data_IF_645323999330
#
_entry.id   IF_645323999330
#
_cell.length_a   1.000
_cell.length_b   1.000
_cell.length_c   1.000
_cell.angle_alpha   90.00
_cell.angle_beta   90.00
_cell.angle_gamma   90.00
#
_symmetry.space_group_name_H-M   'P 1'
#
loop_
_entity.id
_entity.type
_entity.pdbx_description
1 polymer ?
#
# COMPACT_ATOMS: atom_id res chain seq x y z
N UNK A 1 -22.73 9.10 26.00
CA UNK A 1 -22.59 9.61 25.06
C UNK A 1 -23.04 9.10 23.65
N UNK A 2 -23.15 8.76 22.86
CA UNK A 2 -23.92 7.76 21.65
C UNK A 2 -22.45 8.40 20.81
N UNK A 3 -21.58 7.22 20.51
CA UNK A 3 -20.42 7.18 19.78
C UNK A 3 -19.60 6.65 20.11
N UNK A 4 -18.38 5.79 19.04
CA UNK A 4 -17.31 5.81 19.28
C UNK A 4 -16.22 6.84 19.70
N UNK A 5 -15.17 6.28 20.19
CA UNK A 5 -13.61 7.08 20.38
C UNK A 5 -12.50 6.29 19.95
N UNK A 6 -11.59 6.49 19.13
CA UNK A 6 -10.76 6.10 19.13
C UNK A 6 -9.36 7.11 19.59
N UNK A 7 -8.52 6.56 19.98
CA UNK A 7 -7.05 7.19 20.27
C UNK A 7 -5.76 6.80 19.94
N UNK A 8 -5.34 7.02 19.06
CA UNK A 8 -3.98 6.94 18.91
C UNK A 8 -2.54 7.73 19.13
N UNK A 9 -1.94 7.78 20.15
CA UNK A 9 -1.23 8.88 20.25
C UNK A 9 -1.65 10.28 20.14
N UNK A 10 -1.40 10.94 19.23
CA UNK A 10 -1.78 12.60 19.07
C UNK A 10 -2.72 12.62 17.57
N UNK A 11 -3.24 11.45 17.47
CA UNK A 11 -4.12 10.94 16.23
C UNK A 11 -5.75 10.51 17.00
N UNK A 12 -6.71 11.55 16.65
CA UNK A 12 -7.78 11.18 17.79
C UNK A 12 -9.05 11.55 16.73
N UNK A 13 -10.05 10.07 17.09
CA UNK A 13 -10.95 9.56 15.82
C UNK A 13 -12.95 9.89 17.06
N UNK A 14 -13.37 10.20 16.75
CA UNK A 14 -14.80 10.14 17.25
C UNK A 14 -15.56 10.24 16.04
N UNK A 15 -16.70 9.14 16.30
CA UNK A 15 -17.89 8.49 15.05
C UNK A 15 -18.87 8.29 16.28
N UNK A 16 -19.80 9.37 15.91
CA UNK A 16 -21.50 9.46 16.25
C UNK A 16 -21.87 10.94 16.11
N UNK A 17 -23.13 10.98 16.82
CA UNK A 17 -23.88 12.49 16.55
C UNK A 17 -23.70 13.03 18.07
N UNK A 18 -23.17 12.43 18.94
CA UNK A 18 -22.54 13.25 19.82
C UNK A 18 -21.34 14.29 20.08
N UNK A 19 -20.98 14.41 18.69
CA UNK A 19 -19.53 14.36 18.65
C UNK A 19 -19.14 16.55 19.15
N UNK A 20 -21.16 17.16 19.31
CA UNK A 20 -20.31 18.04 20.06
C UNK A 20 -19.83 17.94 21.12
N UNK A 21 -20.44 17.41 22.01
CA UNK A 21 -20.00 16.98 23.75
C UNK A 21 -18.98 16.33 23.78
N UNK A 22 -18.53 15.69 22.52
CA UNK A 22 -17.09 14.50 23.06
C UNK A 22 -16.26 16.59 23.07
N UNK A 23 -16.46 17.00 21.61
CA UNK A 23 -15.50 18.43 21.45
C UNK A 23 -15.25 19.11 22.97
N UNK A 24 -16.17 19.11 23.32
CA UNK A 24 -16.38 20.45 24.86
C UNK A 24 -15.73 19.33 25.60
N UNK A 25 -15.87 18.46 25.95
CA UNK A 25 -15.06 17.54 26.82
C UNK A 25 -13.68 17.05 26.72
N UNK A 26 -13.24 17.59 25.51
CA UNK A 26 -12.01 16.99 25.18
C UNK A 26 -11.17 18.72 25.15
N UNK A 27 -11.86 19.88 25.03
CA UNK A 27 -11.25 21.11 25.09
C UNK A 27 -11.28 21.38 26.47
N UNK A 28 -12.01 20.94 27.38
CA UNK A 28 -12.06 20.78 28.85
C UNK A 28 -10.54 20.60 29.44
N UNK A 29 -10.53 18.87 28.78
CA UNK A 29 -9.34 18.51 29.55
C UNK A 29 -7.86 18.78 28.85
N UNK A 30 -8.13 19.33 27.60
CA UNK A 30 -6.99 20.07 27.29
C UNK A 30 -6.43 21.46 27.75
N UNK A 31 -7.34 22.18 28.09
CA UNK A 31 -7.44 23.42 29.04
C UNK A 31 -6.83 23.10 30.42
N UNK A 32 -7.25 22.28 30.86
CA UNK A 32 -6.99 21.48 31.99
C UNK A 32 -5.01 21.28 31.98
N UNK A 33 -4.80 20.73 31.02
CA UNK A 33 -3.28 20.47 30.69
C UNK A 33 -2.41 21.58 29.95
N UNK A 34 -3.31 23.12 30.04
CA UNK A 34 -2.66 23.98 29.14
C UNK A 34 -2.55 23.90 27.54
N UNK A 35 -3.11 22.81 26.77
CA UNK A 35 -2.84 22.36 25.78
C UNK A 35 -4.33 23.08 24.99
N UNK A 36 -3.86 23.02 23.42
CA UNK A 36 -5.30 23.87 22.43
C UNK A 36 -4.99 22.85 21.43
N UNK A 37 -6.37 22.20 21.00
CA UNK A 37 -6.66 21.71 19.47
C UNK A 37 -6.02 22.56 18.33
N UNK A 38 -5.20 21.96 17.44
CA UNK A 38 -5.05 22.86 16.66
C UNK A 38 -6.12 23.14 15.36
N UNK A 39 -6.94 24.25 15.43
CA UNK A 39 -8.48 24.10 14.43
C UNK A 39 -8.09 23.75 12.82
N UNK A 40 -6.67 23.48 12.54
CA UNK A 40 -6.41 23.52 11.13
C UNK A 40 -6.10 21.74 10.77
N UNK A 41 -6.06 21.29 11.65
CA UNK A 41 -6.21 19.72 11.53
C UNK A 41 -7.48 19.07 12.45
N UNK A 42 -8.38 19.91 12.71
CA UNK A 42 -9.76 19.17 12.79
C UNK A 42 -10.54 19.33 11.93
N UNK A 43 -11.08 17.78 11.66
CA UNK A 43 -12.11 17.90 10.76
C UNK A 43 -13.56 17.35 10.76
N UNK A 44 -14.68 17.97 10.21
CA UNK A 44 -15.65 17.53 10.84
C UNK A 44 -16.65 16.97 9.71
N UNK A 45 -16.39 15.20 8.92
CA UNK A 45 -16.86 14.39 7.99
C UNK A 45 -18.07 13.47 8.09
N UNK A 46 -19.01 13.73 7.13
CA UNK A 46 -20.25 12.89 7.25
C UNK A 46 -19.74 11.41 6.95
N UNK A 47 -20.30 10.07 7.12
CA UNK A 47 -19.86 9.20 7.01
C UNK A 47 -19.74 8.44 5.01
N UNK A 48 -20.21 9.44 4.39
CA UNK A 48 -20.41 9.37 3.00
C UNK A 48 -19.09 9.68 2.50
N UNK A 49 -18.39 10.35 3.08
CA UNK A 49 -17.18 11.07 2.70
C UNK A 49 -15.58 10.14 2.88
N UNK A 50 -14.75 10.52 2.27
CA UNK A 50 -13.92 9.30 2.62
C UNK A 50 -12.94 10.45 3.69
N UNK A 51 -12.44 9.35 4.36
CA UNK A 51 -11.44 10.24 5.43
C UNK A 51 -10.36 9.82 5.84
N UNK A 52 -8.82 10.50 6.15
CA UNK A 52 -7.60 9.70 6.37
C UNK A 52 -7.60 9.38 7.85
N UNK A 53 -7.24 8.01 8.17
CA UNK A 53 -6.98 7.76 9.68
C UNK A 53 -5.99 7.08 9.59
N UNK A 54 -4.97 7.29 10.23
CA UNK A 54 -3.72 6.02 10.66
C UNK A 54 -3.08 5.55 9.42
N UNK A 55 -3.01 6.29 8.15
CA UNK A 55 -2.60 6.60 6.73
C UNK A 55 -3.75 5.21 6.02
N UNK A 56 -4.79 5.36 6.41
CA UNK A 56 -5.97 4.61 5.84
C UNK A 56 -6.81 5.93 5.21
N UNK A 57 -7.65 5.34 4.20
CA UNK A 57 -8.56 5.64 3.39
C UNK A 57 -9.75 5.26 3.96
N UNK A 58 -10.68 5.93 4.60
CA UNK A 58 -11.97 5.30 5.34
C UNK A 58 -13.59 5.79 4.55
N UNK A 59 -14.30 4.83 4.35
CA UNK A 59 -15.84 5.48 4.12
C UNK A 59 -16.66 4.66 4.30
N UNK A 60 -17.25 4.61 5.00
CA UNK A 60 -18.46 3.84 5.42
C UNK A 60 -17.43 1.94 6.29
N UNK A 61 -17.82 1.31 5.17
CA UNK A 61 -17.32 0.32 5.54
C UNK A 61 -15.98 -0.21 4.68
N UNK A 62 -15.74 0.54 3.86
CA UNK A 62 -14.23 0.50 3.11
C UNK A 62 -13.52 1.08 3.43
N UNK A 63 -12.25 0.08 3.64
CA UNK A 63 -11.15 0.72 4.02
C UNK A 63 -10.03 0.36 2.75
N UNK A 64 -9.28 1.54 2.45
CA UNK A 64 -7.95 1.44 1.51
C UNK A 64 -6.79 2.12 2.07
N UNK A 65 -5.80 2.17 1.56
CA UNK A 65 -4.70 2.97 1.95
C UNK A 65 -4.99 4.59 1.24
N UNK A 66 -4.33 5.20 2.14
CA UNK A 66 -4.08 6.89 1.56
C UNK A 66 -3.39 6.62 0.85
N UNK A 67 -3.77 7.82 -0.34
CA UNK A 67 -2.74 7.99 -1.35
C UNK A 67 -0.85 8.61 -0.73
N UNK A 68 -1.04 9.05 0.41
CA UNK A 68 0.80 8.99 0.81
C UNK A 68 1.27 7.86 1.19
N UNK A 69 0.44 6.64 1.82
CA UNK A 69 0.78 5.25 1.79
C UNK A 69 0.80 4.60 0.39
N UNK A 70 0.13 4.76 -0.46
CA UNK A 70 0.60 4.27 -1.76
C UNK A 70 1.86 4.87 -2.60
N UNK A 71 2.02 6.32 -2.27
CA UNK A 71 3.12 6.71 -2.75
C UNK A 71 4.61 6.18 -2.12
N UNK A 72 4.54 6.28 -0.78
CA UNK A 72 5.46 5.71 -0.43
C UNK A 72 6.13 3.94 -0.79
N UNK A 73 4.62 3.34 -0.75
CA UNK A 73 4.64 1.66 -1.35
C UNK A 73 5.48 1.62 -2.70
N UNK A 74 4.85 2.73 -3.73
CA UNK A 74 5.12 2.69 -4.83
C UNK A 74 7.05 3.22 -4.95
N UNK A 75 7.34 4.08 -4.57
CA UNK A 75 8.86 4.56 -3.95
C UNK A 75 9.84 3.21 -3.45
N UNK A 76 9.32 2.83 -2.25
CA UNK A 76 9.85 1.38 -2.33
C UNK A 76 9.90 0.51 -3.06
N UNK A 77 9.25 0.12 -3.60
CA UNK A 77 9.19 -0.84 -4.77
C UNK A 77 10.15 -0.44 -5.77
N UNK A 78 9.90 0.85 -6.42
CA UNK A 78 10.75 1.31 -7.47
C UNK A 78 12.33 0.79 -6.99
N UNK A 79 12.47 1.55 -5.52
CA UNK A 79 14.14 1.81 -5.38
C UNK A 79 14.85 -0.20 -5.32
N UNK A 80 13.41 -0.59 -4.70
CA UNK A 80 13.97 -2.56 -4.57
C UNK A 80 14.35 -2.91 -5.91
N UNK A 81 13.14 -2.23 -7.40
CA UNK A 81 13.53 -2.94 -8.82
C UNK A 81 14.20 -1.64 -10.11
N UNK A 82 13.37 -1.40 -10.30
CA UNK A 82 13.99 -0.36 -11.45
C UNK A 82 14.39 0.63 -11.26
N UNK A 83 15.05 1.37 -9.88
CA UNK A 83 15.89 1.93 -9.76
C UNK A 83 17.14 1.46 -9.20
N UNK A 84 17.39 0.14 -9.03
CA UNK A 84 18.54 -0.35 -8.54
C UNK A 84 19.30 -0.68 -9.50
N UNK A 85 20.34 -0.08 -9.56
CA UNK A 85 21.45 -0.76 -10.52
C UNK A 85 21.79 -2.20 -10.31
N UNK A 86 22.31 -2.71 -11.37
CA UNK A 86 22.69 -3.97 -11.43
C UNK A 86 22.32 -5.06 -11.14
N UNK A 87 20.67 -5.03 -10.62
CA UNK A 87 19.63 -5.74 -10.17
C UNK A 87 19.13 -6.78 -11.17
N UNK A 88 19.11 -8.31 -11.11
CA UNK A 88 18.61 -9.58 -11.85
C UNK A 88 17.25 -9.22 -11.86
N UNK A 89 16.29 -9.70 -12.27
CA UNK A 89 14.65 -10.43 -11.91
C UNK A 89 14.69 -11.27 -10.86
N UNK A 90 14.96 -12.19 -11.00
CA UNK A 90 15.65 -12.88 -9.37
C UNK A 90 15.83 -12.53 -8.10
N UNK A 91 16.88 -11.37 -8.39
CA UNK A 91 17.14 -10.41 -7.47
C UNK A 91 15.97 -9.71 -6.96
N UNK A 92 15.48 -8.93 -8.01
CA UNK A 92 14.56 -7.82 -7.82
C UNK A 92 13.17 -8.38 -7.12
N UNK A 93 12.70 -9.52 -7.61
CA UNK A 93 11.68 -10.37 -6.88
C UNK A 93 11.94 -11.22 -5.23
N UNK A 94 13.03 -11.59 -4.92
CA UNK A 94 13.47 -12.36 -3.50
C UNK A 94 13.58 -10.98 -3.04
N UNK A 95 13.73 -9.68 -3.16
CA UNK A 95 13.83 -8.29 -2.29
C UNK A 95 12.52 -8.02 -2.22
N UNK A 96 11.69 -7.87 -3.36
CA UNK A 96 9.89 -7.60 -3.78
C UNK A 96 9.27 -8.34 -2.27
N UNK A 97 9.07 -9.70 -2.39
CA UNK A 97 9.03 -10.95 -1.72
C UNK A 97 9.39 -10.42 -0.48
N UNK A 98 10.86 -10.41 0.13
CA UNK A 98 11.26 -10.18 1.45
C UNK A 98 10.22 -8.48 2.15
N UNK A 99 10.41 -7.84 1.40
CA UNK A 99 9.80 -6.71 1.94
C UNK A 99 8.26 -6.50 2.00
N UNK A 100 7.24 -7.67 1.28
CA UNK A 100 5.84 -7.50 0.86
C UNK A 100 5.48 -8.51 2.40
N UNK A 101 6.83 -9.25 2.70
CA UNK A 101 5.58 -10.75 3.08
C UNK A 101 6.70 -11.20 4.33
N UNK A 102 8.62 -10.69 4.26
CA UNK A 102 9.16 -11.32 5.36
C UNK A 102 8.54 -10.74 6.68
N UNK A 103 8.75 -11.15 7.56
CA UNK A 103 9.01 -10.40 9.06
C UNK A 103 7.65 -10.87 9.55
N UNK A 104 7.73 -10.28 11.08
CA UNK A 104 5.72 -9.99 11.51
C UNK A 104 5.22 -8.81 11.34
N UNK A 105 6.53 -7.52 11.20
CA UNK A 105 5.98 -6.44 10.80
C UNK A 105 6.14 -6.22 9.41
N UNK A 106 5.75 -6.90 8.04
CA UNK A 106 5.97 -7.03 6.70
C UNK A 106 5.06 -5.84 6.21
N UNK A 107 4.90 -5.25 5.40
CA UNK A 107 3.67 -4.84 4.63
C UNK A 107 2.47 -5.45 4.42
N UNK A 108 2.57 -6.57 4.44
CA UNK A 108 1.45 -7.45 4.18
C UNK A 108 0.16 -7.54 5.10
N UNK A 109 1.24 -7.93 6.40
CA UNK A 109 0.65 -8.37 8.11
C UNK A 109 0.15 -7.22 8.46
N UNK A 110 0.85 -5.91 8.09
CA UNK A 110 0.02 -4.67 8.37
C UNK A 110 -0.98 -4.34 7.86
N UNK A 111 -1.05 -4.80 6.21
CA UNK A 111 -1.97 -3.95 5.15
C UNK A 111 -2.72 -4.94 5.29
N UNK A 112 -2.86 -6.08 4.83
CA UNK A 112 -3.77 -7.33 4.29
C UNK A 112 -5.14 -7.33 5.24
N UNK A 113 -5.01 -7.18 6.53
CA UNK A 113 -5.97 -7.59 7.51
C UNK A 113 -6.95 -6.34 7.25
N UNK A 114 -6.61 -5.03 7.06
CA UNK A 114 -7.69 -3.71 7.47
C UNK A 114 -7.85 -3.18 6.41
N UNK A 115 -7.15 -3.37 5.04
CA UNK A 115 -7.83 -3.24 3.56
C UNK A 115 -8.58 -4.26 3.24
N UNK A 116 -9.74 -3.49 2.88
CA UNK A 116 -10.99 -4.20 1.68
C UNK A 116 -10.98 -4.13 0.85
N UNK A 117 -10.75 -2.66 0.27
CA UNK A 117 -10.84 -2.61 -1.22
C UNK A 117 -9.78 -3.26 -2.00
N UNK A 118 -10.48 -4.35 -2.58
CA UNK A 118 -9.59 -5.49 -3.77
C UNK A 118 -9.26 -4.65 -4.70
N UNK A 119 -10.10 -3.70 -5.46
CA UNK A 119 -9.64 -2.90 -6.56
C UNK A 119 -8.27 -2.29 -6.55
N UNK A 120 -7.96 -1.55 -5.35
CA UNK A 120 -6.45 -1.09 -4.98
C UNK A 120 -5.89 -1.74 -4.68
N UNK A 121 -5.88 -2.70 -4.12
CA UNK A 121 -4.92 -4.05 -4.05
C UNK A 121 -4.41 -4.35 -4.97
N UNK A 122 -5.35 -4.53 -5.79
CA UNK A 122 -5.01 -5.49 -7.48
C UNK A 122 -4.02 -4.37 -8.29
N UNK A 123 -4.21 -2.76 -7.78
CA UNK A 123 -3.47 -2.08 -9.16
C UNK A 123 -2.01 -1.79 -8.00
N UNK A 124 -1.68 -1.92 -7.40
CA UNK A 124 -1.33 -2.43 -6.20
C UNK A 124 0.03 -3.39 -6.63
N UNK A 125 -0.57 -4.46 -6.87
CA UNK A 125 0.00 -5.46 -7.73
C UNK A 125 0.48 -5.61 -9.02
N UNK A 126 -0.42 -4.77 -9.47
CA UNK A 126 -0.34 -4.47 -10.90
C UNK A 126 0.72 -3.61 -11.45
N UNK A 127 1.33 -2.66 -10.34
CA UNK A 127 2.38 -1.62 -10.09
C UNK A 127 3.70 -2.73 -10.27
N UNK A 128 3.35 -3.82 -8.94
CA UNK A 128 5.05 -4.02 -8.36
C UNK A 128 5.37 -5.28 -9.67
N UNK A 129 4.19 -5.70 -10.70
CA UNK A 129 4.47 -6.64 -11.69
C UNK A 129 5.08 -5.91 -12.94
N UNK A 130 4.83 -4.43 -12.96
CA UNK A 130 5.41 -3.61 -14.02
C UNK A 130 7.01 -3.13 -13.54
N UNK A 131 6.81 -2.89 -12.45
CA UNK A 131 8.44 -2.76 -11.98
C UNK A 131 9.25 -4.23 -11.78
N UNK A 132 8.66 -5.26 -11.81
CA UNK A 132 9.81 -6.61 -11.67
C UNK A 132 9.88 -6.68 -13.40
N UNK A 133 8.77 -6.42 -14.19
CA UNK A 133 8.86 -6.77 -15.85
C UNK A 133 9.82 -5.85 -16.50
N UNK A 134 9.78 -4.58 -15.54
CA UNK A 134 10.47 -2.86 -16.35
C UNK A 134 12.37 -3.61 -16.20
N UNK A 135 12.73 -4.76 -14.71
CA UNK A 135 14.21 -5.01 -14.73
C UNK A 135 14.31 -5.66 -15.72
N UNK A 136 13.69 -6.78 -16.42
CA UNK A 136 13.47 -7.45 -17.49
C UNK A 136 14.05 -6.46 -18.87
N UNK A 137 12.66 -5.85 -19.33
CA UNK A 137 12.54 -5.46 -20.47
C UNK A 137 13.62 -4.02 -20.71
N UNK A 138 13.99 -3.15 -19.24
CA UNK A 138 14.13 -2.03 -19.62
C UNK A 138 13.25 -1.12 -19.72
N UNK A 139 11.37 -1.31 -19.97
CA UNK A 139 10.65 -0.56 -20.04
C UNK A 139 9.71 -0.69 -19.19
N UNK A 140 8.75 0.36 -18.71
CA UNK A 140 7.57 0.80 -17.82
C UNK A 140 6.26 0.77 -18.80
N UNK A 141 5.57 0.40 -18.28
CA UNK A 141 4.18 0.74 -18.59
C UNK A 141 3.53 2.10 -17.65
N UNK A 142 3.69 3.68 -18.71
CA UNK A 142 2.57 4.52 -18.53
C UNK A 142 1.51 4.64 -19.18
N UNK A 143 0.60 5.22 -17.71
CA UNK A 143 -0.77 5.02 -18.54
C UNK A 143 -0.94 6.33 -19.30
N UNK A 144 -1.87 6.01 -20.60
CA UNK A 144 -1.40 6.90 -21.80
C UNK A 144 -0.45 7.09 -22.79
N UNK A 145 0.49 6.63 -22.52
CA UNK A 145 1.83 6.61 -23.34
C UNK A 145 2.46 5.40 -23.86
N UNK A 146 2.36 4.18 -23.09
CA UNK A 146 2.23 2.45 -23.43
C UNK A 146 3.82 2.32 -22.47
N UNK A 147 4.65 1.69 -23.18
CA UNK A 147 5.75 1.14 -22.47
C UNK A 147 6.62 2.69 -23.05
N UNK A 148 7.40 2.86 -22.00
CA UNK A 148 8.22 3.68 -21.80
C UNK A 148 9.84 3.52 -20.94
N UNK A 149 10.86 3.51 -21.82
CA UNK A 149 12.07 3.47 -21.52
C UNK A 149 12.05 3.90 -20.24
N UNK A 150 13.04 2.69 -19.36
CA UNK A 150 13.14 3.45 -17.65
C UNK A 150 14.03 4.10 -17.90
N UNK A 151 14.14 5.10 -17.53
CA UNK A 151 15.95 6.29 -17.39
C UNK A 151 16.62 6.10 -15.83
N UNK A 152 18.02 6.04 -15.84
CA UNK A 152 18.20 6.81 -14.64
C UNK A 152 19.99 6.97 -15.12
N UNK A 153 19.55 8.39 -13.65
CA UNK A 153 20.47 8.98 -14.44
C UNK A 153 20.81 10.02 -15.51
N UNK A 154 19.75 10.14 -16.66
CA UNK A 154 19.36 10.43 -17.88
C UNK A 154 19.76 9.63 -18.64
N UNK A 155 20.18 8.39 -18.62
CA UNK A 155 20.70 7.26 -19.82
C UNK A 155 19.34 6.37 -19.27
N UNK A 156 19.10 5.65 -20.66
CA UNK A 156 18.00 4.59 -20.90
C UNK A 156 18.89 3.79 -20.45
N UNK A 157 17.79 2.61 -19.32
CA UNK A 157 18.24 1.55 -19.04
C UNK A 157 18.25 0.18 -19.93
N UNK A 158 19.10 -0.47 -20.53
CA UNK A 158 19.13 -1.64 -21.16
C UNK A 158 18.62 -2.60 -20.57
N UNK A 159 17.39 -3.13 -21.02
CA UNK A 159 16.69 -4.65 -20.49
C UNK A 159 18.00 -5.75 -20.34
N UNK A 160 18.00 -6.45 -19.13
CA UNK A 160 18.83 -7.87 -18.96
C UNK A 160 18.55 -8.84 -19.55
N UNK A 161 16.89 -8.89 -20.24
CA UNK A 161 15.90 -9.97 -20.65
C UNK A 161 16.19 -10.28 -21.75
N UNK A 162 15.84 -11.20 -22.44
CA UNK A 162 15.72 -11.66 -24.14
C UNK A 162 13.98 -11.15 -23.93
N UNK A 163 13.95 -10.50 -25.19
CA UNK A 163 12.69 -10.58 -25.82
C UNK A 163 11.36 -11.25 -25.45
N UNK A 164 10.87 -10.93 -23.68
CA UNK A 164 9.34 -11.77 -23.87
C UNK A 164 8.62 -11.28 -25.11
N UNK A 165 9.11 -12.04 -25.92
CA UNK A 165 7.38 -11.98 -26.53
C UNK A 165 6.48 -11.99 -26.25
N UNK A 166 5.56 -10.97 -25.81
CA UNK A 166 4.15 -10.80 -25.34
C UNK A 166 3.49 -11.82 -26.33
N UNK A 167 3.03 -13.05 -25.70
CA UNK A 167 1.93 -14.34 -26.23
C UNK A 167 1.06 -12.94 -26.19
N UNK A 168 -0.05 -12.91 -27.19
CA UNK A 168 -1.16 -12.36 -27.54
C UNK A 168 -2.20 -12.31 -26.19
N UNK A 169 -2.19 -11.83 -25.72
CA UNK A 169 -3.21 -11.67 -24.46
C UNK A 169 -3.41 -11.97 -22.94
N UNK A 170 -1.80 -12.60 -22.74
CA UNK A 170 -1.95 -13.10 -21.29
C UNK A 170 -0.15 -12.42 -21.20
N UNK A 171 0.21 -11.51 -20.25
CA UNK A 171 0.73 -11.11 -19.31
C UNK A 171 1.61 -12.25 -18.86
N UNK A 172 2.81 -12.67 -18.67
CA UNK A 172 4.08 -13.66 -18.58
C UNK A 172 3.80 -13.57 -17.06
N UNK A 173 3.53 -14.88 -16.39
CA UNK A 173 3.77 -15.18 -14.95
C UNK A 173 5.32 -14.55 -14.38
N UNK A 174 5.50 -13.92 -13.21
CA UNK A 174 6.50 -13.53 -13.16
C UNK A 174 7.01 -14.58 -12.59
N UNK A 175 8.23 -15.18 -12.52
CA UNK A 175 8.23 -16.67 -11.94
C UNK A 175 8.55 -16.46 -10.41
N UNK A 176 8.78 -16.92 -9.26
CA UNK A 176 8.79 -16.85 -7.95
C UNK A 176 8.50 -15.24 -7.12
N UNK A 177 7.39 -14.78 -8.03
CA UNK A 177 6.62 -13.42 -7.46
C UNK A 177 5.46 -14.02 -6.92
N UNK A 178 5.10 -13.80 -5.56
CA UNK A 178 3.70 -14.04 -4.90
C UNK A 178 3.09 -12.83 -5.10
N UNK A 179 1.76 -13.14 -5.72
CA UNK A 179 0.88 -11.62 -5.49
C UNK A 179 0.48 -11.44 -4.52
N UNK A 180 0.32 -10.43 -4.74
CA UNK A 180 -0.58 -9.52 -3.59
C UNK A 180 -2.40 -10.20 -2.91
N UNK A 181 -3.02 -10.64 -4.38
CA UNK A 181 -3.68 -10.99 -3.83
C UNK A 181 -3.86 -12.29 -3.24
N UNK A 182 -3.07 -13.33 -3.69
CA UNK A 182 -2.65 -14.50 -3.43
C UNK A 182 -2.87 -14.58 -1.92
N UNK A 183 -1.59 -13.69 -1.42
CA UNK A 183 -1.36 -13.68 0.28
C UNK A 183 -2.51 -13.32 0.94
N UNK A 184 -3.44 -12.02 0.13
CA UNK A 184 -4.46 -11.82 0.69
C UNK A 184 -5.69 -13.25 1.17
N UNK A 185 -5.68 -13.72 0.02
CA UNK A 185 -6.86 -15.02 0.17
C UNK A 185 -6.22 -16.16 0.83
N UNK A 186 -4.72 -16.00 0.96
CA UNK A 186 -4.29 -16.83 2.25
C UNK A 186 -4.56 -16.65 3.55
N UNK A 187 -4.47 -15.24 3.80
CA UNK A 187 -4.61 -14.82 4.78
C UNK A 187 -6.22 -14.55 5.63
N UNK A 188 -7.00 -15.14 4.54
CA UNK A 188 -8.37 -14.58 4.55
C UNK A 188 -8.76 -16.19 5.19
N UNK A 189 -8.31 -17.46 4.47
CA UNK A 189 -8.64 -18.53 4.40
C UNK A 189 -7.75 -18.87 5.83
N UNK A 190 -6.54 -18.55 6.18
CA UNK A 190 -6.12 -18.69 8.05
C UNK A 190 -4.86 -17.85 8.32
N UNK A 191 -4.45 -17.97 9.11
CA UNK A 191 -2.96 -17.40 9.37
C UNK A 191 -2.05 -18.13 9.25
N UNK A 192 -2.12 -19.97 9.48
CA UNK A 192 -1.24 -21.16 8.99
C UNK A 192 -0.98 -21.15 7.26
N UNK A 193 -2.31 -20.72 6.83
CA UNK A 193 -2.51 -20.42 4.88
C UNK A 193 -1.13 -19.59 4.81
N UNK A 194 -1.38 -18.33 5.21
CA UNK A 194 -0.51 -17.08 4.73
C UNK A 194 0.59 -18.12 5.70
N UNK A 195 0.88 -18.07 6.90
CA UNK A 195 2.31 -18.37 7.10
C UNK A 195 3.29 -19.72 5.98
N UNK A 196 2.20 -20.37 5.74
CA UNK A 196 3.34 -21.27 5.03
C UNK A 196 3.38 -21.31 3.28
N UNK A 197 2.57 -19.83 2.91
CA UNK A 197 3.10 -19.36 1.71
C UNK A 197 4.52 -18.36 2.00
N UNK A 198 4.17 -17.48 3.18
CA UNK A 198 5.23 -16.37 3.21
C UNK A 198 6.85 -17.10 3.58
N UNK A 199 6.36 -18.66 4.08
CA UNK A 199 7.77 -19.71 4.03
C UNK A 199 8.40 -20.29 3.27
N UNK A 200 7.88 -20.18 2.02
CA UNK A 200 8.26 -20.92 0.93
C UNK A 200 8.77 -19.87 -0.36
N UNK A 201 8.95 -18.32 0.49
CA UNK A 201 10.14 -17.21 -0.26
C UNK A 201 10.81 -17.41 0.34
#
# INVERSE_FOLDING_TARGET
>A
MNGYYVRYSDDMLFIGEDYPKAMAVLQDRLAEMEMKLNPKKVEYLTADRWFKFLGFSIKGRMISLSPGRIKAFQKSIEALTVRKRGTSLRKAVNAVNRYLYKGEYCWATQILPVCNVRRDLNELNKFVMDCLRGVSTGKRRVGGLGYVPIRRDGCIVRGTGRNVTANRGKMPRIEGYLSIGCMQNALRTSRAAYNTLAASL
#
